data_IF_082162446903
#
_entry.id   IF_082162446903
#
_cell.length_a   1.000
_cell.length_b   1.000
_cell.length_c   1.000
_cell.angle_alpha   90.00
_cell.angle_beta   90.00
_cell.angle_gamma   90.00
#
_symmetry.space_group_name_H-M   'P 1'
#
loop_
_entity.id
_entity.type
_entity.pdbx_description
1 polymer ?
#
# COMPACT_ATOMS: atom_id res chain seq x y z
N UNK A 1 -24.84 10.76 27.06
CA UNK A 1 -24.76 10.91 25.83
C UNK A 1 -23.44 11.73 25.10
N UNK A 2 -22.77 12.88 25.62
CA UNK A 2 -21.78 13.64 25.41
C UNK A 2 -20.40 12.36 25.15
N UNK A 3 -20.47 11.33 25.81
CA UNK A 3 -19.15 10.48 25.84
C UNK A 3 -19.64 9.56 24.81
N UNK A 4 -20.23 9.31 24.24
CA UNK A 4 -20.90 8.78 23.05
C UNK A 4 -20.79 8.90 21.73
N UNK A 5 -21.09 10.24 21.85
CA UNK A 5 -20.81 11.02 20.62
C UNK A 5 -19.21 11.41 20.25
N UNK A 6 -18.37 11.86 21.86
CA UNK A 6 -16.99 11.95 21.35
C UNK A 6 -16.24 10.74 20.93
N UNK A 7 -16.93 9.41 21.55
CA UNK A 7 -15.91 7.95 20.94
C UNK A 7 -16.48 7.72 19.85
N UNK A 8 -17.75 8.25 19.17
CA UNK A 8 -18.44 8.21 17.19
C UNK A 8 -17.31 8.62 16.49
N UNK A 9 -17.03 10.24 17.44
CA UNK A 9 -16.17 11.12 16.39
C UNK A 9 -15.13 10.63 16.61
N UNK A 10 -14.10 10.06 17.34
CA UNK A 10 -13.16 9.68 16.98
C UNK A 10 -13.29 8.01 16.19
N UNK A 11 -13.72 7.50 16.15
CA UNK A 11 -14.11 6.15 15.49
C UNK A 11 -13.91 6.88 13.99
N UNK A 12 -14.79 8.00 13.54
CA UNK A 12 -14.74 8.29 11.94
C UNK A 12 -13.65 9.01 11.87
N UNK A 13 -12.87 9.99 12.76
CA UNK A 13 -11.84 10.37 12.45
C UNK A 13 -9.88 9.04 12.23
N UNK A 14 -10.48 8.12 13.25
CA UNK A 14 -9.70 6.86 12.78
C UNK A 14 -9.86 6.51 11.03
N UNK A 15 -11.38 6.26 10.69
CA UNK A 15 -11.76 5.61 9.73
C UNK A 15 -11.18 6.17 8.40
N UNK A 16 -10.58 7.63 8.77
CA UNK A 16 -10.57 8.93 7.84
C UNK A 16 -8.64 8.94 7.56
N UNK A 17 -8.29 8.35 8.48
CA UNK A 17 -7.11 8.39 9.14
C UNK A 17 -6.25 7.16 7.94
N UNK A 18 -7.05 5.74 8.46
CA UNK A 18 -7.08 4.86 7.72
C UNK A 18 -7.23 4.66 6.14
N UNK A 19 -7.74 5.35 5.86
CA UNK A 19 -8.61 5.78 4.37
C UNK A 19 -7.28 6.59 3.61
N UNK A 20 -6.61 7.42 4.37
CA UNK A 20 -5.61 7.83 3.92
C UNK A 20 -4.42 7.17 3.64
N UNK A 21 -4.23 6.74 4.83
CA UNK A 21 -3.10 5.11 4.91
C UNK A 21 -3.11 4.10 3.81
N UNK A 22 -4.20 3.61 3.56
CA UNK A 22 -4.68 3.04 1.96
C UNK A 22 -4.35 3.44 0.27
N UNK A 23 -4.60 5.18 0.54
CA UNK A 23 -4.17 5.80 -0.58
C UNK A 23 -2.95 5.99 -0.90
N UNK A 24 -2.63 6.14 0.52
CA UNK A 24 -0.52 6.44 0.47
C UNK A 24 0.18 5.08 0.12
N UNK A 25 -0.38 3.94 0.09
CA UNK A 25 -0.15 2.65 0.35
C UNK A 25 -0.20 2.14 -1.05
N UNK A 26 -1.59 2.78 -2.00
CA UNK A 26 -2.08 2.34 -3.23
C UNK A 26 -0.93 3.20 -4.24
N UNK A 27 -0.69 4.70 -3.66
CA UNK A 27 0.61 4.80 -4.78
C UNK A 27 1.76 4.56 -4.78
N UNK A 28 2.54 4.18 -3.42
CA UNK A 28 3.52 3.50 -3.25
C UNK A 28 3.88 2.09 -4.18
N UNK A 29 2.71 1.80 -4.01
CA UNK A 29 2.75 0.01 -4.82
C UNK A 29 2.65 0.69 -6.36
N UNK A 30 2.05 1.82 -6.70
CA UNK A 30 1.47 1.58 -8.33
C UNK A 30 3.27 2.36 -8.51
N UNK A 31 3.61 3.17 -7.97
CA UNK A 31 4.89 3.61 -8.33
C UNK A 31 6.52 2.58 -8.65
N UNK A 32 5.91 1.49 -7.18
CA UNK A 32 6.74 0.11 -7.60
C UNK A 32 6.69 -0.45 -8.27
N UNK A 33 5.45 -0.70 -9.11
CA UNK A 33 5.04 -1.61 -10.30
C UNK A 33 6.22 -0.74 -11.77
N UNK A 34 5.92 0.91 -11.73
CA UNK A 34 6.28 1.74 -12.63
C UNK A 34 7.87 1.37 -12.74
N UNK A 35 8.25 1.58 -11.82
CA UNK A 35 10.33 1.35 -11.25
C UNK A 35 9.98 -0.03 -12.07
N UNK A 36 9.51 -1.38 -11.95
CA UNK A 36 9.94 -2.90 -12.23
C UNK A 36 9.78 -2.86 -13.68
N UNK A 37 8.19 -1.56 -14.18
CA UNK A 37 8.59 -1.71 -16.15
C UNK A 37 9.99 -1.63 -16.60
N UNK A 38 10.07 -0.77 -15.93
CA UNK A 38 11.28 0.18 -16.48
C UNK A 38 12.55 -0.69 -16.60
N UNK A 39 12.51 -1.38 -14.83
CA UNK A 39 13.95 -2.37 -14.69
C UNK A 39 13.52 -3.45 -15.69
N UNK A 40 12.98 -4.02 -16.06
CA UNK A 40 12.33 -5.06 -16.97
C UNK A 40 12.89 -4.42 -18.59
N UNK A 41 12.47 -3.53 -18.83
CA UNK A 41 12.47 -2.80 -20.26
C UNK A 41 14.19 -3.09 -20.68
N UNK A 42 14.95 -2.24 -19.15
CA UNK A 42 16.13 -1.99 -19.54
C UNK A 42 17.19 -3.59 -19.30
N UNK A 43 16.65 -4.33 -18.55
CA UNK A 43 17.27 -5.94 -18.77
C UNK A 43 17.17 -6.47 -20.51
N UNK A 44 15.72 -6.37 -20.79
CA UNK A 44 15.55 -7.13 -21.40
C UNK A 44 16.43 -6.29 -22.90
N UNK A 45 16.65 -5.12 -22.87
CA UNK A 45 17.35 -4.06 -24.09
C UNK A 45 19.21 -4.48 -23.66
N UNK A 46 19.20 -5.00 -22.85
CA UNK A 46 20.70 -5.34 -22.29
C UNK A 46 21.28 -6.86 -22.70
N UNK A 47 19.91 -7.77 -22.72
CA UNK A 47 20.06 -9.20 -23.26
C UNK A 47 20.33 -9.06 -24.44
N UNK A 48 19.78 -7.99 -25.27
CA UNK A 48 19.40 -8.05 -26.53
C UNK A 48 20.39 -7.50 -27.42
N UNK A 49 21.26 -6.83 -26.89
CA UNK A 49 22.30 -5.96 -27.35
C UNK A 49 23.77 -6.61 -27.49
N UNK A 50 24.49 -6.81 -28.38
CA UNK A 50 25.73 -7.78 -28.90
C UNK A 50 26.51 -7.33 -28.39
N UNK A 51 27.10 -6.10 -27.55
CA UNK A 51 28.43 -5.76 -26.72
C UNK A 51 28.11 -5.29 -25.21
N UNK A 52 27.02 -5.46 -25.04
CA UNK A 52 26.95 -5.62 -23.21
C UNK A 52 27.02 -6.55 -22.43
N UNK A 53 28.28 -5.32 -21.65
CA UNK A 53 29.27 -6.61 -20.87
C UNK A 53 28.23 -7.64 -19.84
N UNK A 54 29.18 -8.24 -19.35
CA UNK A 54 28.00 -9.65 -19.11
C UNK A 54 27.94 -8.76 -17.24
N UNK A 55 28.66 -8.22 -16.86
CA UNK A 55 28.60 -7.34 -15.54
C UNK A 55 27.61 -6.38 -15.62
N UNK A 56 27.22 -5.27 -16.97
CA UNK A 56 25.98 -4.85 -16.62
C UNK A 56 24.70 -5.09 -17.38
N UNK A 57 24.70 -6.58 -17.37
CA UNK A 57 23.45 -7.39 -17.46
C UNK A 57 23.28 -7.33 -16.15
N UNK A 58 24.32 -8.63 -15.53
CA UNK A 58 24.14 -9.09 -14.05
C UNK A 58 23.48 -7.50 -12.91
N UNK A 59 24.42 -6.36 -13.42
CA UNK A 59 23.94 -5.34 -12.54
C UNK A 59 22.40 -5.42 -12.28
N UNK A 60 21.98 -5.23 -13.75
CA UNK A 60 20.63 -4.84 -14.11
C UNK A 60 19.70 -5.98 -13.54
N UNK A 61 19.82 -7.29 -13.34
CA UNK A 61 19.19 -8.97 -13.35
C UNK A 61 18.98 -8.28 -11.51
N UNK A 62 20.24 -8.23 -10.82
CA UNK A 62 20.23 -7.91 -9.37
C UNK A 62 19.27 -6.48 -9.28
N UNK A 63 19.36 -5.34 -9.82
CA UNK A 63 18.37 -4.08 -9.72
C UNK A 63 16.50 -4.67 -9.84
N UNK A 64 16.33 -5.39 -11.18
CA UNK A 64 15.15 -5.95 -11.33
C UNK A 64 14.84 -6.66 -9.84
N UNK A 65 15.77 -7.57 -9.12
CA UNK A 65 15.37 -8.72 -8.31
C UNK A 65 14.62 -7.70 -7.24
N UNK A 66 15.82 -6.75 -6.24
CA UNK A 66 16.00 -5.62 -5.14
C UNK A 66 14.67 -4.66 -5.94
N UNK A 67 13.88 -4.89 -6.99
CA UNK A 67 12.91 -3.74 -7.17
C UNK A 67 11.38 -4.81 -7.24
N UNK A 68 11.49 -5.78 -7.44
CA UNK A 68 10.73 -6.55 -7.24
C UNK A 68 10.53 -7.37 -5.76
N UNK A 69 11.20 -7.07 -4.65
CA UNK A 69 11.08 -7.46 -3.28
C UNK A 69 10.43 -6.10 -2.85
N UNK A 70 10.34 -4.90 -3.44
CA UNK A 70 10.01 -3.24 -2.78
C UNK A 70 8.65 -3.61 -3.25
N UNK A 71 8.08 -3.98 -4.62
CA UNK A 71 6.96 -4.66 -4.85
C UNK A 71 5.77 -5.32 -3.73
N UNK A 72 6.61 -6.52 -3.20
CA UNK A 72 6.16 -7.38 -2.37
C UNK A 72 6.17 -6.52 -1.14
N UNK A 73 6.91 -5.86 -0.44
CA UNK A 73 6.89 -5.56 0.69
C UNK A 73 5.32 -4.27 0.77
N UNK A 74 5.58 -3.51 -0.84
CA UNK A 74 4.65 -2.32 -0.82
C UNK A 74 3.07 -3.35 -0.68
N UNK A 75 2.98 -4.23 -1.44
CA UNK A 75 1.90 -5.14 -1.54
C UNK A 75 1.07 -5.17 -0.05
N UNK A 76 2.16 -5.74 0.26
CA UNK A 76 2.15 -6.46 2.62
C UNK A 76 1.74 -5.13 3.08
N UNK A 77 2.47 -4.08 2.36
CA UNK A 77 1.77 -2.63 3.39
C UNK A 77 0.25 -2.07 2.93
N UNK A 78 0.03 -2.52 1.87
CA UNK A 78 -1.14 -2.21 1.17
C UNK A 78 -2.56 -3.06 1.65
N UNK A 79 -2.13 -3.77 1.47
CA UNK A 79 -3.07 -5.30 2.39
C UNK A 79 -3.24 -4.88 3.54
N UNK A 80 -2.08 -4.85 4.94
CA UNK A 80 -2.26 -4.01 5.95
C UNK A 80 -3.43 -2.79 5.92
N UNK A 81 -2.66 -1.79 5.66
CA UNK A 81 -3.61 -0.74 5.60
C UNK A 81 -4.77 -0.88 5.37
N UNK A 82 -5.67 -2.14 4.29
CA UNK A 82 -6.93 -2.60 3.94
C UNK A 82 -7.34 -2.81 5.13
N UNK A 83 -6.66 -3.88 5.73
CA UNK A 83 -7.48 -4.86 6.62
C UNK A 83 -7.65 -3.76 8.28
N UNK A 84 -6.55 -2.81 8.93
CA UNK A 84 -6.90 -1.58 9.30
C UNK A 84 -8.28 -0.80 8.99
N UNK A 85 -8.24 -0.77 8.05
CA UNK A 85 -9.84 -0.02 7.52
C UNK A 85 -10.79 -0.60 7.69
N UNK A 86 -10.71 -1.68 7.22
CA UNK A 86 -11.80 -2.63 8.05
C UNK A 86 -12.30 -2.58 9.14
N UNK A 87 -11.11 -2.42 10.08
CA UNK A 87 -11.44 -2.74 11.48
C UNK A 87 -11.72 -1.55 11.96
N UNK A 88 -11.42 -0.17 11.41
CA UNK A 88 -11.41 0.51 11.58
C UNK A 88 -12.99 1.23 11.75
N UNK A 89 -13.10 0.59 10.40
CA UNK A 89 -14.85 0.85 9.68
C UNK A 89 -15.87 -0.14 10.72
N UNK A 90 -15.37 -1.21 11.19
CA UNK A 90 -16.21 -1.58 11.60
C UNK A 90 -16.43 -1.44 13.15
N UNK A 91 -15.72 -0.76 13.50
CA UNK A 91 -15.57 0.06 15.25
C UNK A 91 -16.54 0.67 14.81
N UNK A 92 -16.47 1.88 14.02
CA UNK A 92 -17.02 3.49 13.99
C UNK A 92 -19.13 2.86 13.86
N UNK A 93 -18.96 1.51 13.04
CA UNK A 93 -20.57 1.45 12.99
C UNK A 93 -20.68 0.72 14.53
N UNK A 94 -20.06 0.17 14.88
CA UNK A 94 -20.70 -0.24 16.55
C UNK A 94 -20.74 0.74 17.31
N UNK A 95 -20.09 1.75 17.24
CA UNK A 95 -20.05 3.48 17.87
C UNK A 95 -21.59 4.06 17.17
N UNK A 96 -21.92 4.12 16.13
CA UNK A 96 -23.13 4.26 15.48
C UNK A 96 -24.05 3.62 15.74
N UNK A 97 -24.50 2.35 16.02
CA UNK A 97 -25.70 1.56 16.61
C UNK A 97 -25.74 1.84 18.05
N UNK A 98 -24.18 1.71 19.01
CA UNK A 98 -24.60 2.26 20.37
C UNK A 98 -25.31 3.58 20.66
N UNK A 99 -25.07 4.84 19.95
CA UNK A 99 -25.83 5.88 19.82
C UNK A 99 -27.54 5.54 19.85
N UNK A 100 -27.64 4.79 18.65
CA UNK A 100 -28.87 4.52 18.18
C UNK A 100 -29.45 3.65 18.92
N UNK A 101 -29.30 2.55 19.56
CA UNK A 101 -29.89 1.94 20.79
C UNK A 101 -29.90 2.70 21.83
N UNK A 102 -29.42 3.65 22.79
CA UNK A 102 -29.12 4.95 23.70
C UNK A 102 -30.10 5.65 23.49
N UNK A 103 -30.80 6.04 22.51
CA UNK A 103 -31.61 7.57 21.89
C UNK A 103 -32.71 7.57 22.23
#
# INVERSE_FOLDING_TARGET
MTTANEAYDAAKTAVAEKTTEVEEATAKTEEAKATVATATELVNEYQTAPDTAEATLAEKEAEYTSVQELITDAEDELENAKANLVVATEAEAAKAQQITAAS
#
